data_IF_833498720465
#
_entry.id   IF_833498720465
#
_cell.length_a   1.000
_cell.length_b   1.000
_cell.length_c   1.000
_cell.angle_alpha   90.00
_cell.angle_beta   90.00
_cell.angle_gamma   90.00
#
_symmetry.space_group_name_H-M   'P 1'
#
loop_
_entity.id
_entity.type
_entity.pdbx_description
1 polymer ?
#
# COMPACT_ATOMS: atom_id res chain seq x y z
N UNK A 1 28.89 -9.82 21.26
CA UNK A 1 27.69 -10.67 20.98
C UNK A 1 26.52 -9.61 19.97
N UNK A 2 25.92 -10.66 18.86
CA UNK A 2 25.42 -9.83 17.86
C UNK A 2 24.71 -9.40 17.88
N UNK A 3 24.68 -8.01 17.45
CA UNK A 3 23.04 -7.10 18.16
C UNK A 3 21.85 -7.73 18.16
N UNK A 4 21.71 -8.57 17.40
CA UNK A 4 20.37 -9.43 16.89
C UNK A 4 20.25 -10.25 17.44
N UNK A 5 21.01 -10.60 18.65
CA UNK A 5 20.57 -11.68 20.01
C UNK A 5 19.59 -10.50 20.63
N UNK A 6 20.32 -9.34 21.11
CA UNK A 6 19.47 -8.55 21.84
C UNK A 6 18.19 -7.56 21.20
N UNK A 7 17.80 -7.95 20.17
CA UNK A 7 16.64 -7.86 19.49
C UNK A 7 14.72 -8.85 20.21
N UNK A 8 14.28 -8.07 20.87
CA UNK A 8 13.15 -8.71 21.15
C UNK A 8 11.85 -8.19 20.66
N UNK A 9 10.66 -9.36 20.05
CA UNK A 9 9.94 -8.63 19.28
C UNK A 9 8.30 -9.52 19.65
N UNK A 10 7.39 -8.77 19.70
CA UNK A 10 6.20 -9.38 20.20
C UNK A 10 5.59 -9.02 19.67
N UNK A 11 4.23 -10.08 18.35
CA UNK A 11 2.90 -9.26 17.95
C UNK A 11 1.80 -9.04 19.09
N UNK A 12 1.22 -7.67 18.94
CA UNK A 12 0.59 -7.31 19.86
C UNK A 12 -1.07 -7.89 19.56
N UNK A 13 -1.38 -8.52 20.05
CA UNK A 13 -2.65 -9.25 20.37
C UNK A 13 -3.36 -9.25 20.83
N UNK A 14 -4.51 -10.35 21.25
CA UNK A 14 -5.67 -10.42 22.70
C UNK A 14 -4.72 -11.19 23.79
N UNK A 15 -4.67 -10.17 24.47
CA UNK A 15 -4.18 -10.99 26.44
C UNK A 15 -2.28 -10.78 26.08
N UNK A 16 -2.21 -9.82 25.26
CA UNK A 16 -0.32 -10.33 25.14
C UNK A 16 0.20 -8.78 26.06
N UNK A 17 -0.43 -7.91 26.30
CA UNK A 17 0.11 -6.68 27.01
C UNK A 17 0.68 -7.39 28.20
N UNK A 18 0.33 -7.91 28.70
CA UNK A 18 1.21 -8.24 30.09
C UNK A 18 2.46 -9.35 29.92
N UNK A 19 3.09 -9.58 28.32
CA UNK A 19 4.14 -10.19 28.08
C UNK A 19 4.68 -9.11 27.70
N UNK A 20 4.24 -8.19 27.03
CA UNK A 20 5.25 -6.93 26.14
C UNK A 20 5.85 -6.07 27.62
N UNK A 21 4.67 -6.00 28.23
CA UNK A 21 5.37 -5.26 29.72
C UNK A 21 6.60 -6.25 30.92
N UNK A 22 6.56 -7.14 30.82
CA UNK A 22 7.36 -7.67 31.44
C UNK A 22 8.61 -8.12 30.38
N UNK A 23 8.72 -8.05 29.22
CA UNK A 23 9.66 -7.90 28.30
C UNK A 23 10.47 -6.40 28.20
N UNK A 24 9.46 -5.43 28.14
CA UNK A 24 10.46 -4.03 28.10
C UNK A 24 10.93 -3.75 29.68
N UNK A 25 10.54 -4.65 30.57
CA UNK A 25 11.12 -4.32 32.26
C UNK A 25 12.48 -5.17 32.53
N UNK A 26 12.23 -5.78 31.60
CA UNK A 26 13.64 -6.95 31.35
C UNK A 26 14.67 -6.52 30.51
N UNK A 27 14.33 -5.52 29.23
CA UNK A 27 15.28 -5.22 28.56
C UNK A 27 15.67 -3.73 29.03
N UNK A 28 14.93 -3.06 29.72
CA UNK A 28 15.55 -1.41 30.34
C UNK A 28 16.94 -1.41 30.84
N UNK A 29 17.08 -2.46 31.81
CA UNK A 29 18.28 -2.80 32.63
C UNK A 29 19.58 -3.22 32.06
N UNK A 30 19.33 -3.79 30.79
CA UNK A 30 20.06 -4.40 30.08
C UNK A 30 20.69 -3.70 28.74
N UNK A 31 20.15 -2.81 28.45
CA UNK A 31 19.93 -2.38 27.19
C UNK A 31 19.38 -2.80 26.13
N UNK A 32 18.66 -3.74 25.72
CA UNK A 32 18.11 -4.65 24.86
C UNK A 32 17.22 -3.78 24.00
N UNK A 33 16.80 -3.74 23.08
CA UNK A 33 15.65 -3.76 21.55
C UNK A 33 14.90 -4.27 21.84
N UNK A 34 13.38 -3.59 22.43
CA UNK A 34 12.41 -4.44 22.23
C UNK A 34 11.44 -3.83 20.92
N UNK A 35 10.77 -4.90 20.15
CA UNK A 35 9.40 -4.35 18.84
C UNK A 35 8.21 -4.89 19.32
N UNK A 36 7.79 -3.83 19.39
CA UNK A 36 6.26 -4.46 19.62
C UNK A 36 5.55 -4.24 18.20
N UNK A 37 5.00 -4.89 17.38
CA UNK A 37 4.08 -4.84 16.20
C UNK A 37 2.75 -5.04 16.54
N UNK A 38 2.25 -4.59 15.55
CA UNK A 38 0.47 -4.53 15.39
C UNK A 38 0.21 -3.90 16.80
N UNK A 39 0.84 -2.50 17.19
CA UNK A 39 0.03 -1.87 18.69
C UNK A 39 -1.79 -1.74 18.25
N UNK A 40 -1.84 -1.18 17.46
CA UNK A 40 -3.39 -0.93 16.96
C UNK A 40 -4.09 -1.67 17.18
N UNK A 41 -3.67 -3.66 17.21
CA UNK A 41 -4.98 -4.37 17.53
C UNK A 41 -5.03 -4.49 18.79
N UNK A 42 -4.30 -3.62 19.77
CA UNK A 42 -3.98 -3.57 21.27
C UNK A 42 -4.57 -2.27 21.90
N UNK A 43 -5.72 -2.08 21.36
CA UNK A 43 -6.90 -0.90 21.93
C UNK A 43 -6.49 -0.89 23.38
N UNK A 44 -6.82 -1.85 24.27
CA UNK A 44 -7.46 -1.83 25.47
C UNK A 44 -6.36 -2.00 26.43
N UNK A 45 -5.18 -2.11 26.11
CA UNK A 45 -4.01 -2.28 26.53
C UNK A 45 -2.69 -0.42 26.09
N UNK A 46 -3.45 0.04 26.01
CA UNK A 46 -2.97 1.08 25.35
C UNK A 46 -2.86 2.35 26.16
N UNK A 47 -3.22 2.23 26.96
CA UNK A 47 -3.31 3.00 28.37
C UNK A 47 -2.12 2.67 29.55
N UNK A 48 -1.66 0.96 29.54
CA UNK A 48 -0.62 0.20 30.06
C UNK A 48 0.90 1.04 29.52
N UNK A 49 0.43 1.06 28.16
CA UNK A 49 1.54 1.59 26.83
C UNK A 49 2.02 3.05 27.44
N UNK A 50 1.09 3.66 27.05
CA UNK A 50 1.13 5.16 27.61
C UNK A 50 1.84 5.43 29.52
N UNK A 51 1.83 4.76 29.90
CA UNK A 51 2.24 4.93 31.36
C UNK A 51 2.80 4.00 31.27
N UNK A 52 3.47 2.85 30.90
CA UNK A 52 5.00 2.28 30.72
C UNK A 52 5.91 3.59 29.98
N UNK A 53 5.76 4.08 29.34
CA UNK A 53 6.47 5.35 28.08
C UNK A 53 6.87 6.61 29.45
N UNK A 54 5.40 7.08 29.67
CA UNK A 54 5.61 8.25 30.48
C UNK A 54 6.85 7.77 31.69
N UNK A 55 6.33 6.32 32.43
CA UNK A 55 7.93 6.19 33.37
C UNK A 55 8.94 5.88 32.87
N UNK A 56 9.48 5.71 31.84
CA UNK A 56 10.49 5.06 31.30
C UNK A 56 11.49 6.41 31.57
N UNK A 57 11.34 7.39 31.90
CA UNK A 57 12.63 8.99 32.10
C UNK A 57 12.14 9.51 33.34
N UNK A 58 11.48 8.50 34.45
CA UNK A 58 11.31 9.34 35.50
C UNK A 58 12.14 8.61 36.64
N UNK A 59 12.61 9.09 37.63
CA UNK A 59 12.97 8.26 38.74
C UNK A 59 12.75 7.10 39.14
N UNK A 60 11.19 6.79 38.84
CA UNK A 60 10.72 5.67 39.12
C UNK A 60 10.66 4.53 38.38
N UNK A 61 11.50 4.88 37.47
CA UNK A 61 11.67 3.96 36.24
C UNK A 61 12.57 2.80 36.62
N UNK A 62 13.53 2.75 36.90
CA UNK A 62 15.23 2.44 37.09
C UNK A 62 15.88 2.98 36.57
N UNK A 63 17.01 2.61 36.69
CA UNK A 63 18.46 3.01 35.97
C UNK A 63 17.76 2.50 34.08
N UNK A 64 17.49 3.42 33.36
CA UNK A 64 17.36 3.24 32.03
C UNK A 64 18.95 2.94 31.73
N UNK A 65 19.14 1.94 30.97
CA UNK A 65 20.30 1.89 29.94
C UNK A 65 20.25 2.35 28.42
N UNK A 66 21.97 3.31 28.36
CA UNK A 66 21.84 4.30 27.62
C UNK A 66 21.31 3.74 25.82
N UNK A 67 21.44 2.23 25.55
CA UNK A 67 21.30 1.34 24.29
C UNK A 67 20.21 1.30 24.35
N UNK A 68 19.41 1.15 25.87
CA UNK A 68 17.86 0.91 25.51
C UNK A 68 17.12 1.63 24.54
N UNK A 69 16.50 0.70 23.78
CA UNK A 69 15.35 1.03 22.75
C UNK A 69 14.20 0.27 22.63
N UNK A 70 13.01 1.38 22.42
CA UNK A 70 11.72 0.53 22.18
C UNK A 70 11.58 1.24 20.68
N UNK A 71 11.07 0.13 20.17
CA UNK A 71 10.00 0.34 18.55
C UNK A 71 9.14 -0.24 18.76
N UNK A 72 7.91 0.80 18.44
CA UNK A 72 6.36 0.35 18.03
C UNK A 72 6.08 0.55 16.97
N UNK A 73 5.55 -0.71 15.98
CA UNK A 73 4.77 -0.44 15.00
C UNK A 73 3.08 -0.71 15.20
N UNK A 74 2.67 0.80 14.04
CA UNK A 74 0.90 0.25 14.07
C UNK A 74 0.61 0.53 13.15
N UNK A 75 -0.47 0.54 12.85
CA UNK A 75 -1.73 1.47 11.62
C UNK A 75 -1.87 2.79 12.72
N UNK A 76 -2.18 4.04 11.74
CA UNK A 76 -2.71 5.11 12.40
C UNK A 76 -4.28 4.88 12.71
N UNK A 77 -4.55 4.95 13.83
CA UNK A 77 -5.26 4.70 14.80
C UNK A 77 -5.62 5.98 15.69
N UNK A 78 -6.64 6.49 16.06
CA UNK A 78 -7.70 7.63 17.06
C UNK A 78 -7.78 7.19 18.76
N UNK A 79 -7.30 5.36 18.65
CA UNK A 79 -7.23 4.99 20.35
C UNK A 79 -5.48 4.94 20.53
N UNK A 80 -4.77 5.45 19.57
CA UNK A 80 -3.77 5.16 19.96
C UNK A 80 -2.89 6.82 21.07
N UNK A 81 -2.13 6.42 22.01
CA UNK A 81 -2.05 7.61 22.96
C UNK A 81 -1.07 8.60 22.39
N UNK A 82 -1.65 10.15 22.67
CA UNK A 82 -1.10 11.32 21.90
C UNK A 82 0.00 11.10 22.44
N UNK A 83 0.01 11.08 24.22
CA UNK A 83 1.51 11.41 24.54
C UNK A 83 2.18 10.19 24.55
N UNK A 84 2.82 8.83 23.82
CA UNK A 84 3.58 8.55 23.35
C UNK A 84 3.81 8.73 22.32
N UNK A 85 2.64 9.55 21.38
CA UNK A 85 3.04 9.88 20.14
C UNK A 85 4.12 11.34 20.13
N UNK A 86 3.74 11.84 21.18
CA UNK A 86 4.56 13.15 21.13
C UNK A 86 6.01 13.17 21.88
N UNK A 87 6.10 12.09 22.48
CA UNK A 87 7.14 11.39 22.77
C UNK A 87 7.87 10.73 22.32
N UNK A 88 7.80 10.74 21.42
CA UNK A 88 8.31 9.38 20.16
C UNK A 88 8.86 10.09 19.15
N UNK A 89 9.56 9.26 18.41
CA UNK A 89 10.31 9.67 16.83
C UNK A 89 9.34 8.64 16.35
N UNK A 90 8.71 9.92 15.19
CA UNK A 90 7.74 8.83 14.18
C UNK A 90 8.41 8.36 12.92
N UNK A 91 7.80 7.64 12.23
CA UNK A 91 8.28 7.46 10.85
C UNK A 91 7.26 6.71 10.33
N UNK A 92 7.26 7.57 9.12
CA UNK A 92 5.99 7.15 8.03
C UNK A 92 6.45 6.39 7.22
N UNK A 93 5.74 5.35 6.75
CA UNK A 93 6.18 4.19 5.59
C UNK A 93 4.92 4.11 4.57
N UNK A 94 5.09 4.62 3.59
CA UNK A 94 3.77 4.52 2.84
C UNK A 94 4.22 3.62 1.67
N UNK A 95 3.26 2.94 0.86
CA UNK A 95 3.79 2.34 -0.52
C UNK A 95 3.95 3.34 -1.57
N UNK A 96 4.87 3.04 -2.39
CA UNK A 96 5.19 4.09 -3.18
C UNK A 96 3.78 4.03 -4.17
N UNK A 97 3.96 5.51 -4.44
CA UNK A 97 2.95 6.48 -5.46
C UNK A 97 3.04 6.31 -6.84
N UNK A 98 2.13 5.88 -7.32
CA UNK A 98 2.60 5.83 -9.40
C UNK A 98 2.85 4.36 -9.55
N UNK A 99 2.45 4.25 -11.27
CA UNK A 99 2.67 3.25 -12.14
C UNK A 99 4.30 2.66 -11.92
N UNK A 100 4.82 3.45 -12.30
CA UNK A 100 6.61 3.62 -12.46
C UNK A 100 7.52 2.66 -11.14
N UNK A 101 6.86 3.64 -10.22
CA UNK A 101 7.59 3.33 -8.45
C UNK A 101 7.15 1.93 -8.08
N UNK A 102 5.95 1.70 -8.07
CA UNK A 102 5.12 0.23 -8.10
C UNK A 102 6.09 -0.64 -8.25
N UNK A 103 6.06 -0.77 -9.89
CA UNK A 103 6.80 -1.88 -10.92
C UNK A 103 7.99 -1.76 -10.75
N UNK A 104 8.83 -0.77 -10.37
CA UNK A 104 10.16 -0.67 -10.04
C UNK A 104 10.21 -1.26 -8.62
N UNK A 105 9.61 -1.65 -7.68
CA UNK A 105 9.77 -1.75 -6.41
C UNK A 105 9.80 -3.47 -6.76
N UNK A 106 8.82 -3.87 -7.17
CA UNK A 106 8.39 -4.47 -7.70
C UNK A 106 9.76 -6.26 -8.50
N UNK A 107 10.28 -4.91 -9.31
CA UNK A 107 11.72 -5.93 -9.94
C UNK A 107 13.14 -5.36 -9.02
N UNK A 108 12.83 -4.85 -8.13
CA UNK A 108 14.03 -4.30 -6.95
C UNK A 108 13.76 -5.96 -5.73
N UNK A 109 12.67 -6.31 -5.66
CA UNK A 109 12.59 -7.18 -4.56
C UNK A 109 12.38 -8.49 -5.18
N UNK A 110 12.34 -8.77 -6.32
CA UNK A 110 12.62 -9.98 -7.32
C UNK A 110 14.03 -10.19 -7.31
N UNK A 111 14.66 -11.13 -6.92
CA UNK A 111 16.11 -12.06 -6.72
C UNK A 111 16.35 -12.07 -8.04
N UNK A 112 17.84 -11.01 -8.40
CA UNK A 112 18.06 -11.97 -9.78
C UNK A 112 18.70 -13.65 -10.05
N UNK A 113 18.74 -14.53 -9.09
CA UNK A 113 18.75 -15.95 -9.26
C UNK A 113 17.37 -16.20 -9.70
N UNK A 114 16.88 -16.05 -8.85
CA UNK A 114 15.07 -16.72 -8.83
C UNK A 114 14.85 -15.88 -10.16
N UNK A 115 14.99 -15.00 -10.21
CA UNK A 115 14.34 -14.66 -11.94
C UNK A 115 14.69 -15.11 -13.35
N UNK A 116 16.14 -15.39 -13.18
CA UNK A 116 16.94 -16.18 -13.77
C UNK A 116 16.20 -17.60 -14.01
N UNK A 117 16.84 -17.98 -12.91
CA UNK A 117 16.30 -19.87 -12.79
C UNK A 117 14.61 -19.84 -13.39
N UNK A 118 13.89 -18.73 -12.95
CA UNK A 118 12.39 -19.62 -12.32
C UNK A 118 11.64 -19.11 -14.05
N UNK A 119 12.28 -17.71 -14.36
CA UNK A 119 11.35 -16.91 -15.49
C UNK A 119 12.44 -16.60 -16.72
N UNK A 120 13.46 -17.50 -17.14
CA UNK A 120 13.77 -17.10 -18.23
C UNK A 120 13.45 -17.40 -20.08
N UNK A 121 11.75 -18.00 -20.08
CA UNK A 121 10.79 -18.41 -20.89
C UNK A 121 9.86 -17.43 -20.46
N UNK A 122 9.61 -16.73 -18.91
CA UNK A 122 8.75 -16.34 -18.94
C UNK A 122 8.73 -14.95 -18.05
N UNK A 123 10.00 -14.38 -18.63
CA UNK A 123 10.39 -13.21 -17.82
C UNK A 123 9.24 -11.61 -18.69
N UNK A 124 8.86 -11.83 -19.67
CA UNK A 124 7.70 -10.60 -19.86
C UNK A 124 6.73 -11.01 -19.54
N UNK A 125 6.55 -12.60 -19.05
CA UNK A 125 5.09 -12.37 -18.27
C UNK A 125 4.91 -12.03 -16.90
N UNK A 126 5.71 -11.91 -16.28
CA UNK A 126 6.27 -11.29 -14.82
C UNK A 126 5.67 -9.80 -14.81
N UNK A 127 6.50 -9.28 -16.02
CA UNK A 127 6.08 -7.82 -16.31
C UNK A 127 4.47 -7.14 -16.56
N UNK A 128 4.13 -8.24 -17.25
CA UNK A 128 2.13 -8.49 -17.38
C UNK A 128 2.04 -8.66 -16.17
N UNK A 129 2.16 -9.33 -15.21
CA UNK A 129 1.70 -9.32 -13.92
C UNK A 129 1.87 -8.27 -13.36
N UNK A 130 3.25 -7.99 -13.13
CA UNK A 130 3.39 -6.84 -12.07
C UNK A 130 2.77 -4.98 -12.77
N UNK A 131 2.33 -5.66 -14.33
CA UNK A 131 1.52 -3.53 -14.63
C UNK A 131 0.23 -3.72 -14.35
N UNK A 132 -0.10 -4.69 -14.32
CA UNK A 132 -1.47 -5.41 -14.20
C UNK A 132 -1.72 -4.96 -12.57
N UNK A 133 -0.78 -5.53 -11.71
CA UNK A 133 -1.04 -5.17 -10.05
C UNK A 133 -0.94 -3.74 -10.12
N UNK A 134 -0.27 -3.33 -10.44
CA UNK A 134 0.18 -1.72 -10.42
C UNK A 134 -1.00 -0.96 -10.88
N UNK A 135 -1.50 -1.30 -11.92
CA UNK A 135 -2.53 -0.33 -12.82
C UNK A 135 -3.53 -0.33 -11.69
N UNK A 136 -4.95 -1.81 -11.08
CA UNK A 136 -5.30 -2.24 -10.20
C UNK A 136 -5.34 -1.45 -8.93
N UNK A 137 -4.08 -1.25 -8.74
CA UNK A 137 -3.98 -0.76 -7.03
C UNK A 137 -3.70 1.14 -7.39
N UNK A 138 -3.39 1.71 -8.25
CA UNK A 138 -3.22 3.15 -8.69
C UNK A 138 -4.75 3.69 -9.16
N UNK A 139 -5.47 2.34 -10.11
CA UNK A 139 -7.18 2.85 -10.10
C UNK A 139 -7.84 3.70 -8.53
N UNK A 140 -7.35 3.07 -7.47
CA UNK A 140 -8.10 3.83 -6.71
C UNK A 140 -7.49 5.21 -6.34
N UNK A 141 -7.16 6.11 -6.64
CA UNK A 141 -6.70 7.51 -6.99
C UNK A 141 -8.29 7.81 -7.09
N UNK A 142 -8.70 7.44 -8.17
CA UNK A 142 -9.79 7.94 -9.12
C UNK A 142 -11.01 7.47 -8.35
N UNK A 143 -11.16 7.51 -7.66
CA UNK A 143 -12.17 6.90 -6.23
C UNK A 143 -13.68 6.02 -7.49
N UNK A 144 -14.90 6.53 -7.38
CA UNK A 144 -15.77 5.73 -7.81
C UNK A 144 -15.35 5.64 -9.28
N UNK A 145 -14.63 6.63 -10.52
CA UNK A 145 -14.26 6.03 -11.78
C UNK A 145 -13.04 4.71 -12.24
N UNK A 146 -12.83 4.65 -10.88
CA UNK A 146 -11.44 3.48 -10.64
C UNK A 146 -12.56 1.97 -10.33
N UNK A 147 -12.67 2.51 -8.99
CA UNK A 147 -13.93 0.90 -8.63
C UNK A 147 -14.15 1.65 -7.49
N UNK A 148 -16.19 0.98 -7.40
CA UNK A 148 -17.05 1.36 -7.01
C UNK A 148 -17.30 1.18 -5.74
N UNK A 149 -16.08 0.09 -5.32
CA UNK A 149 -15.67 0.01 -3.71
C UNK A 149 -14.29 -0.50 -3.84
N UNK A 150 -13.65 0.60 -2.94
CA UNK A 150 -11.93 0.43 -2.30
C UNK A 150 -11.44 -0.73 -1.82
N UNK A 151 -10.74 -1.90 -2.91
CA UNK A 151 -10.25 -2.68 -2.53
C UNK A 151 -8.74 -2.92 -2.14
N UNK A 152 -8.04 -3.61 -1.51
CA UNK A 152 -7.23 -3.33 -0.86
C UNK A 152 -6.48 -5.06 -1.57
N UNK A 153 -5.91 -4.44 -2.80
CA UNK A 153 -4.86 -5.21 -4.04
C UNK A 153 -3.35 -5.01 -3.04
N UNK A 154 -2.46 -6.34 -2.95
CA UNK A 154 -1.37 -6.53 -1.41
C UNK A 154 -0.50 -7.44 -2.66
N UNK A 155 0.54 -7.42 -2.36
CA UNK A 155 1.98 -7.69 -2.90
C UNK A 155 1.93 -9.07 -2.40
N UNK A 156 0.94 -10.25 -1.66
CA UNK A 156 1.03 -11.33 -1.43
C UNK A 156 0.03 -11.66 -3.11
N UNK A 157 -0.67 -11.03 -3.23
CA UNK A 157 -1.80 -11.22 -4.33
C UNK A 157 -0.71 -11.58 -5.79
N UNK A 158 0.14 -10.45 -6.13
CA UNK A 158 0.99 -10.56 -7.33
C UNK A 158 1.96 -11.62 -6.89
N UNK A 159 1.94 -12.40 -5.92
CA UNK A 159 3.06 -13.50 -5.57
C UNK A 159 2.89 -14.56 -5.73
N UNK A 160 1.42 -14.39 -5.49
CA UNK A 160 0.29 -15.61 -5.63
C UNK A 160 0.29 -15.73 -7.21
N UNK A 161 -0.12 -14.65 -7.89
CA UNK A 161 -0.16 -14.58 -9.63
C UNK A 161 0.85 -15.09 -10.41
N UNK A 162 1.79 -14.57 -9.52
CA UNK A 162 3.16 -15.23 -10.29
C UNK A 162 3.57 -16.61 -10.20
N UNK A 163 3.15 -16.99 -8.61
CA UNK A 163 3.21 -18.67 -8.60
C UNK A 163 2.51 -19.27 -9.42
N UNK A 164 1.00 -18.61 -9.70
CA UNK A 164 0.05 -19.51 -10.73
C UNK A 164 0.50 -19.71 -11.96
N UNK A 165 1.32 -18.35 -12.40
CA UNK A 165 1.82 -18.07 -13.86
C UNK A 165 2.89 -19.30 -14.02
N UNK A 166 3.72 -19.34 -13.31
CA UNK A 166 5.01 -20.82 -13.15
C UNK A 166 4.57 -22.08 -13.62
N UNK A 167 3.44 -22.33 -12.47
CA UNK A 167 3.11 -23.78 -12.51
C UNK A 167 2.20 -23.71 -13.55
N UNK A 168 1.23 -22.69 -14.18
CA UNK A 168 0.44 -23.12 -15.20
C UNK A 168 0.80 -23.32 -16.92
N UNK A 169 2.45 -22.22 -16.70
CA UNK A 169 3.13 -22.45 -18.29
C UNK A 169 4.56 -23.52 -18.08
N UNK A 170 4.82 -24.28 -17.06
CA UNK A 170 5.54 -25.28 -17.12
C UNK A 170 5.93 -26.03 -18.01
N UNK A 171 4.90 -26.60 -18.94
CA UNK A 171 5.01 -26.82 -20.06
C UNK A 171 4.99 -26.34 -21.70
N UNK A 172 5.52 -25.20 -21.23
CA UNK A 172 5.48 -24.14 -22.46
C UNK A 172 4.42 -23.46 -22.84
N UNK A 173 3.32 -24.46 -22.34
CA UNK A 173 1.83 -23.81 -23.31
C UNK A 173 0.95 -22.87 -22.11
N UNK A 174 0.42 -22.08 -22.81
CA UNK A 174 -0.17 -21.01 -22.18
C UNK A 174 -1.54 -21.46 -21.75
N UNK A 175 -2.30 -21.53 -20.74
CA UNK A 175 -3.87 -21.95 -20.50
C UNK A 175 -4.49 -20.38 -20.60
N UNK A 176 -4.63 -19.81 -21.06
CA UNK A 176 -5.21 -18.47 -21.55
C UNK A 176 -6.40 -18.51 -20.36
N UNK A 177 -7.26 -19.33 -20.43
CA UNK A 177 -8.97 -19.43 -20.10
C UNK A 177 -8.50 -19.61 -18.25
N UNK A 178 -7.66 -20.45 -17.84
CA UNK A 178 -7.49 -20.63 -16.58
C UNK A 178 -6.53 -19.73 -15.99
N UNK A 179 -5.91 -19.20 -16.95
CA UNK A 179 -4.85 -18.45 -16.00
C UNK A 179 -5.75 -17.10 -15.69
N UNK A 180 -7.05 -16.38 -17.10
CA UNK A 180 -7.79 -15.72 -16.97
C UNK A 180 -8.40 -15.81 -15.57
N UNK A 181 -9.45 -17.21 -15.13
CA UNK A 181 -10.33 -17.80 -14.23
C UNK A 181 -9.58 -17.76 -12.85
N UNK A 182 -8.28 -18.02 -12.96
CA UNK A 182 -7.40 -18.00 -11.59
C UNK A 182 -6.99 -16.52 -10.89
N UNK A 183 -6.66 -15.76 -12.23
CA UNK A 183 -6.24 -14.71 -11.80
C UNK A 183 -7.33 -13.23 -11.39
N UNK A 184 -7.96 -13.64 -12.20
CA UNK A 184 -9.13 -12.69 -12.11
C UNK A 184 -10.49 -12.88 -10.99
N UNK A 185 -10.85 -14.39 -10.81
CA UNK A 185 -11.78 -14.33 -10.05
C UNK A 185 -10.94 -14.77 -8.75
N UNK A 186 -10.13 -16.09 -8.66
CA UNK A 186 -9.59 -16.23 -7.26
C UNK A 186 -9.11 -15.20 -6.41
N UNK A 187 -7.49 -15.00 -7.35
CA UNK A 187 -6.65 -14.16 -6.66
C UNK A 187 -6.65 -12.99 -5.82
N UNK A 188 -7.17 -12.04 -7.56
CA UNK A 188 -7.27 -10.58 -7.38
C UNK A 188 -9.16 -10.60 -6.99
N UNK A 189 -9.92 -11.61 -7.57
CA UNK A 189 -11.36 -11.64 -7.58
C UNK A 189 -11.93 -11.80 -6.40
N UNK A 190 -11.50 -12.84 -5.55
CA UNK A 190 -11.99 -13.26 -4.35
C UNK A 190 -11.76 -12.06 -2.87
N UNK A 191 -11.88 -11.00 -2.98
CA UNK A 191 -12.53 -9.81 -2.24
C UNK A 191 -12.81 -8.99 -3.13
N UNK A 192 -13.53 -9.08 -4.44
CA UNK A 192 -14.05 -7.98 -5.48
C UNK A 192 -15.65 -8.84 -5.15
N UNK A 193 -16.56 -7.57 -4.37
CA UNK A 193 -18.35 -8.15 -3.82
C UNK A 193 -18.79 -7.61 -4.82
N UNK A 194 -18.14 -6.33 -5.70
CA UNK A 194 -19.15 -5.32 -6.47
C UNK A 194 -19.12 -6.55 -7.98
N UNK A 195 -20.16 -6.98 -8.83
CA UNK A 195 -20.10 -7.55 -9.81
C UNK A 195 -19.65 -6.42 -10.94
N UNK A 196 -19.55 -5.04 -11.17
CA UNK A 196 -19.55 -4.44 -12.18
C UNK A 196 -17.71 -4.05 -11.92
N UNK A 197 -17.26 -4.05 -10.87
CA UNK A 197 -16.23 -4.21 -10.40
C UNK A 197 -15.40 -5.25 -10.99
N UNK A 198 -16.20 -6.78 -10.45
CA UNK A 198 -15.78 -7.72 -11.20
C UNK A 198 -14.84 -7.80 -12.23
N UNK A 199 -16.13 -7.44 -13.37
CA UNK A 199 -16.17 -7.25 -14.66
C UNK A 199 -14.82 -6.73 -15.25
N UNK A 200 -14.88 -4.96 -14.71
CA UNK A 200 -13.39 -4.25 -14.77
C UNK A 200 -11.94 -4.91 -14.59
N UNK A 201 -12.27 -5.49 -13.74
CA UNK A 201 -11.10 -5.99 -13.12
C UNK A 201 -10.34 -7.30 -13.95
N UNK A 202 -11.59 -8.06 -14.90
CA UNK A 202 -11.39 -9.21 -16.04
C UNK A 202 -10.86 -8.58 -17.15
N UNK A 203 -11.46 -7.17 -17.00
CA UNK A 203 -11.32 -6.66 -18.73
C UNK A 203 -9.93 -6.11 -18.46
N UNK A 204 -9.85 -5.19 -17.40
CA UNK A 204 -8.10 -5.04 -17.41
C UNK A 204 -7.40 -6.11 -17.49
N UNK A 205 -7.48 -6.94 -16.43
CA UNK A 205 -6.41 -8.30 -16.79
C UNK A 205 -6.40 -8.48 -18.39
N UNK A 206 -7.28 -8.71 -19.37
CA UNK A 206 -6.92 -8.63 -20.87
C UNK A 206 -6.07 -8.18 -21.54
N UNK A 207 -5.86 -7.39 -20.94
CA UNK A 207 -5.07 -5.64 -21.62
C UNK A 207 -3.55 -5.98 -21.47
N UNK A 208 -3.53 -6.94 -20.22
CA UNK A 208 -1.70 -7.75 -19.64
C UNK A 208 -2.05 -8.87 -20.27
N UNK A 209 -3.25 -9.80 -20.40
CA UNK A 209 -2.97 -11.35 -19.96
C UNK A 209 -4.00 -11.81 -21.22
N UNK A 210 -4.19 -11.24 -22.56
CA UNK A 210 -4.68 -12.16 -23.71
C UNK A 210 -3.71 -12.50 -24.88
N UNK A 211 -4.10 -13.35 -25.83
CA UNK A 211 -3.61 -13.78 -26.64
C UNK A 211 -3.01 -12.43 -28.02
N UNK A 212 -3.42 -11.53 -27.92
CA UNK A 212 -3.27 -10.42 -28.38
C UNK A 212 -2.05 -9.96 -27.78
N UNK A 213 -2.03 -9.65 -26.68
CA UNK A 213 -0.39 -9.48 -26.29
C UNK A 213 1.16 -9.88 -26.50
N UNK A 214 0.58 -11.06 -27.18
CA UNK A 214 1.86 -11.47 -27.81
C UNK A 214 1.96 -11.32 -29.53
N UNK A 215 1.32 -10.00 -29.87
CA UNK A 215 1.72 -9.74 -31.41
C UNK A 215 2.91 -8.33 -31.09
N UNK A 216 3.78 -8.56 -32.12
CA UNK A 216 4.72 -7.58 -32.43
C UNK A 216 3.83 -5.90 -32.27
N UNK A 217 4.77 -5.45 -31.53
CA UNK A 217 3.98 -3.63 -31.15
C UNK A 217 3.00 -3.69 -30.44
N UNK A 218 2.43 -4.89 -29.84
CA UNK A 218 1.34 -5.06 -28.95
C UNK A 218 1.44 -3.85 -27.64
N UNK A 219 1.11 -2.43 -27.83
CA UNK A 219 0.95 -1.87 -26.52
C UNK A 219 -0.55 -1.60 -25.50
N UNK A 220 0.12 -1.24 -24.38
CA UNK A 220 -1.07 -1.48 -23.16
C UNK A 220 -1.76 -0.55 -23.49
N UNK A 221 -1.47 0.71 -23.72
CA UNK A 221 -2.16 2.23 -24.01
C UNK A 221 -2.13 2.91 -25.37
N UNK A 222 -2.91 3.82 -25.56
CA UNK A 222 -3.03 4.34 -27.19
C UNK A 222 -1.17 5.16 -27.09
N UNK A 223 -0.62 5.67 -26.33
CA UNK A 223 0.41 6.15 -26.26
C UNK A 223 1.87 5.37 -27.00
N UNK A 224 1.27 4.65 -26.32
CA UNK A 224 2.69 3.60 -26.77
C UNK A 224 3.74 3.14 -26.17
N UNK A 225 3.71 4.53 -25.11
CA UNK A 225 5.02 4.06 -24.06
C UNK A 225 4.78 2.98 -23.10
N UNK A 226 3.68 1.96 -22.97
CA UNK A 226 3.57 1.34 -21.86
C UNK A 226 3.22 -0.13 -22.61
N UNK A 227 4.09 -1.00 -22.70
CA UNK A 227 4.39 -2.27 -23.42
C UNK A 227 5.27 -3.45 -22.68
N UNK A 228 5.09 -4.55 -23.08
CA UNK A 228 5.87 -5.73 -22.40
C UNK A 228 7.11 -5.72 -23.28
N UNK A 229 8.70 -5.42 -22.63
CA UNK A 229 9.72 -5.53 -23.73
C UNK A 229 10.21 -6.81 -23.70
N UNK A 230 9.98 -7.44 -24.87
CA UNK A 230 10.44 -8.95 -25.33
C UNK A 230 11.89 -8.91 -24.86
N UNK A 231 12.51 -8.98 -23.57
CA UNK A 231 13.34 -9.13 -23.09
C UNK A 231 13.82 -10.42 -22.07
N UNK A 232 14.99 -11.34 -22.13
CA UNK A 232 15.14 -12.13 -20.71
C UNK A 232 15.35 -11.65 -19.66
N UNK A 233 16.18 -10.31 -19.96
CA UNK A 233 17.17 -9.76 -19.34
C UNK A 233 16.77 -8.99 -18.11
N UNK A 234 16.49 -9.15 -16.84
CA UNK A 234 16.23 -7.93 -15.86
C UNK A 234 16.66 -6.51 -15.95
N UNK A 235 18.34 -6.84 -16.48
CA UNK A 235 18.53 -5.49 -16.04
C UNK A 235 18.21 -4.42 -17.74
N UNK A 236 17.99 -5.24 -18.82
CA UNK A 236 16.60 -4.65 -19.84
C UNK A 236 15.42 -3.95 -19.47
N UNK A 237 14.97 -4.98 -18.31
CA UNK A 237 13.36 -4.79 -18.16
C UNK A 237 13.36 -3.07 -16.92
N UNK A 238 14.47 -3.51 -16.00
CA UNK A 238 15.13 -1.93 -15.03
C UNK A 238 14.73 -0.98 -15.58
N UNK A 239 15.56 -0.84 -16.97
CA UNK A 239 15.85 0.14 -17.90
C UNK A 239 14.83 0.43 -18.66
N UNK A 240 13.93 -0.29 -18.83
CA UNK A 240 12.35 -0.02 -19.83
C UNK A 240 11.81 0.83 -18.56
N UNK A 241 11.84 0.25 -17.61
CA UNK A 241 10.85 0.89 -16.17
C UNK A 241 11.29 2.13 -15.57
N UNK A 242 12.80 2.16 -15.98
CA UNK A 242 13.26 3.68 -15.41
C UNK A 242 13.20 4.76 -16.96
N UNK A 243 12.62 4.19 -18.20
CA UNK A 243 12.07 5.42 -19.00
C UNK A 243 10.39 5.24 -18.98
N UNK A 244 9.69 4.95 -18.02
CA UNK A 244 8.77 5.21 -17.63
C UNK A 244 8.12 6.85 -17.19
N UNK A 245 7.26 7.64 -17.79
CA UNK A 245 7.16 8.74 -17.13
C UNK A 245 6.63 8.39 -15.16
N UNK A 246 7.26 9.66 -14.55
CA UNK A 246 7.01 9.46 -12.88
C UNK A 246 5.47 9.96 -13.21
N UNK A 247 4.71 10.69 -13.35
CA UNK A 247 3.20 11.20 -13.39
C UNK A 247 2.51 10.69 -15.06
N UNK A 248 1.80 9.58 -14.55
CA UNK A 248 1.11 8.57 -15.35
C UNK A 248 -0.41 9.70 -15.72
N UNK A 249 -0.71 9.38 -17.61
CA UNK A 249 -1.76 9.91 -17.93
C UNK A 249 -3.24 9.04 -17.71
N UNK A 250 -4.39 9.26 -17.78
CA UNK A 250 -5.37 8.68 -17.54
C UNK A 250 -5.61 6.97 -18.40
N UNK A 251 -5.02 7.80 -19.94
CA UNK A 251 -4.60 6.28 -20.98
C UNK A 251 -4.17 5.20 -20.68
N UNK A 252 -3.24 5.24 -19.68
CA UNK A 252 -2.59 3.84 -19.07
C UNK A 252 -3.37 3.05 -18.19
N UNK A 253 -4.86 3.83 -17.33
CA UNK A 253 -5.79 3.20 -16.50
C UNK A 253 -6.48 3.06 -17.56
N UNK A 254 -7.07 3.09 -18.70
CA UNK A 254 -8.06 2.97 -19.64
C UNK A 254 -9.26 4.13 -19.66
N UNK A 255 -8.76 5.27 -18.83
CA UNK A 255 -9.72 6.16 -18.50
C UNK A 255 -9.56 7.62 -19.48
N UNK A 256 -10.83 8.49 -19.80
CA UNK A 256 -10.47 9.45 -19.84
C UNK A 256 -9.61 10.73 -19.11
N UNK A 257 -8.83 11.39 -19.86
CA UNK A 257 -8.05 12.77 -19.35
C UNK A 257 -9.35 13.41 -18.14
N UNK A 258 -10.53 13.18 -18.46
CA UNK A 258 -11.08 13.95 -17.23
C UNK A 258 -11.25 13.30 -15.94
N UNK A 259 -11.24 12.13 -15.67
CA UNK A 259 -10.41 11.42 -14.98
C UNK A 259 -9.41 12.02 -13.43
N UNK A 260 -8.03 12.67 -14.60
CA UNK A 260 -7.33 13.47 -13.64
C UNK A 260 -8.15 14.69 -13.09
N UNK A 261 -8.52 15.30 -13.86
CA UNK A 261 -9.30 16.60 -13.59
C UNK A 261 -10.00 16.08 -12.63
N UNK A 262 -11.04 15.25 -12.20
CA UNK A 262 -11.75 14.84 -11.32
C UNK A 262 -10.83 14.58 -9.77
N UNK A 263 -10.00 13.76 -9.98
CA UNK A 263 -8.70 13.68 -9.13
C UNK A 263 -8.43 14.70 -8.57
N UNK A 264 -8.00 15.75 -8.81
CA UNK A 264 -7.10 16.46 -8.91
C UNK A 264 -8.31 17.96 -7.64
N UNK A 265 -9.61 17.82 -8.54
CA UNK A 265 -10.41 18.41 -7.65
C UNK A 265 -10.61 17.72 -6.40
N UNK A 266 -10.47 16.66 -6.51
CA UNK A 266 -10.98 16.31 -4.93
C UNK A 266 -9.60 16.10 -4.16
N UNK A 267 -8.35 15.83 -4.58
CA UNK A 267 -7.45 16.55 -3.72
C UNK A 267 -7.06 18.17 -3.24
N UNK A 268 -7.31 18.32 -4.06
CA UNK A 268 -7.73 20.10 -3.82
C UNK A 268 -8.85 20.70 -2.76
N UNK A 269 -9.91 19.77 -2.55
CA UNK A 269 -10.94 20.50 -2.01
C UNK A 269 -10.48 19.70 -0.59
N UNK A 270 -10.27 18.56 -0.64
CA UNK A 270 -9.44 17.86 0.86
C UNK A 270 -8.07 18.86 1.12
N UNK A 271 -7.66 19.24 0.10
CA UNK A 271 -6.34 20.11 1.18
C UNK A 271 -6.95 21.36 1.49
N UNK A 272 -7.94 21.96 0.84
CA UNK A 272 -8.81 22.90 1.22
C UNK A 272 -9.24 23.01 2.60
N UNK A 273 -9.96 22.06 2.47
CA UNK A 273 -10.92 21.70 3.95
C UNK A 273 -9.54 21.60 4.95
N UNK A 274 -8.74 21.13 5.02
CA UNK A 274 -7.59 20.92 5.74
C UNK A 274 -6.79 21.58 6.07
N UNK A 275 -6.77 22.78 5.16
CA UNK A 275 -6.44 24.21 5.58
C UNK A 275 -7.37 24.81 6.31
N UNK A 276 -8.96 24.65 6.05
CA UNK A 276 -10.02 25.53 6.53
C UNK A 276 -9.89 24.96 8.66
N UNK A 277 -10.01 23.67 8.81
CA UNK A 277 -10.16 23.15 9.79
C UNK A 277 -8.69 23.12 10.50
N UNK A 278 -7.62 23.56 10.50
CA UNK A 278 -6.46 23.93 10.44
C UNK A 278 -6.55 25.59 11.27
N UNK A 279 -7.22 26.13 9.99
CA UNK A 279 -7.35 27.78 11.09
C UNK A 279 -7.95 28.12 12.59
N UNK A 280 -7.23 28.88 13.28
CA UNK A 280 -7.61 29.02 14.09
C UNK A 280 -9.04 30.05 14.38
N UNK A 281 -9.74 29.10 14.64
CA UNK A 281 -11.18 30.10 14.86
C UNK A 281 -10.93 31.24 15.77
N UNK A 282 -10.07 32.65 16.25
CA UNK A 282 -10.28 33.47 16.72
C UNK A 282 -11.39 34.27 16.52
N UNK A 283 -12.10 34.49 15.20
CA UNK A 283 -12.90 35.57 15.30
C UNK A 283 -14.41 34.48 15.47
N UNK A 284 -15.32 34.88 16.09
CA UNK A 284 -16.67 34.54 16.14
C UNK A 284 -17.54 34.65 14.77
N UNK A 285 -17.74 33.78 14.09
CA UNK A 285 -18.64 34.08 12.60
C UNK A 285 -19.30 34.32 13.82
N UNK A 286 -19.95 36.11 13.09
CA UNK A 286 -20.97 36.65 13.20
C UNK A 286 -21.45 36.03 11.38
N UNK A 287 -22.23 34.62 11.58
CA UNK A 287 -23.08 34.25 10.65
C UNK A 287 -24.03 35.03 10.19
N UNK A 288 -23.84 34.80 8.82
CA UNK A 288 -24.29 35.30 7.85
C UNK A 288 -26.09 34.45 8.24
N UNK A 289 -27.18 35.01 7.33
CA UNK A 289 -28.66 33.96 7.81
C UNK A 289 -28.27 32.98 7.46
N UNK A 290 -28.89 31.90 8.06
CA UNK A 290 -28.39 30.31 7.22
C UNK A 290 -29.76 30.09 5.87
N UNK A 291 -28.95 29.40 5.22
CA UNK A 291 -30.44 29.30 3.65
C UNK A 291 -32.10 29.23 4.36
N UNK A 292 -32.48 28.83 5.90
CA UNK A 292 -33.44 29.09 6.44
C UNK A 292 -33.75 30.31 6.83
N UNK A 293 -33.00 31.21 7.13
CA UNK A 293 -33.27 32.69 7.55
C UNK A 293 -33.42 33.43 6.38
N UNK A 294 -32.82 33.08 5.04
CA UNK A 294 -33.12 33.71 4.12
C UNK A 294 -34.23 33.57 3.50
N UNK A 295 -35.10 32.28 3.39
CA UNK A 295 -36.27 32.14 3.26
C UNK A 295 -37.37 32.61 3.88
N UNK A 296 -37.35 32.49 5.65
CA UNK A 296 -38.11 33.50 6.35
C UNK A 296 -37.76 34.84 6.51
N UNK A 297 -37.12 35.37 5.45
CA UNK A 297 -36.80 36.94 5.57
C UNK A 297 -37.00 37.22 4.09
N UNK A 298 -37.65 36.61 3.14
CA UNK A 298 -38.47 36.48 1.78
C UNK A 298 -40.09 36.18 1.92
N UNK A 299 -40.18 35.64 2.54
CA UNK A 299 -41.69 35.29 2.74
C UNK A 299 -42.45 35.87 4.00
#
# INVERSE_FOLDING_TARGET
MNMRDRVHSISLGQGQGPVAERMINGAKSKGDWVFLQNCHLAASWMLGLELIVSNLGTTQGGVLHDDFRLYLSSMPTPKFPVSVLQNSVKVTNEPPKGLKANVKRAFIEMDDDFFRKTWSRLAYDAVRICMFHAIIQERKKFGPLGWNITYEFNNSDRECAMLNLQMFCEDGHMPWDALEYITSLITYGGRVTDMWDQRCLTTILKVFFSPPTLEEGYAYSSSGIYYCPRTEKIEDIRNYIDTLPVIETPEVFGMHDNANIAFENKETTSLVQTILDVQPRTGGSEGGDTPDQIVWRIC
#
